data_IF_251871472082
#
_entry.id   IF_251871472082
#
_cell.length_a   1.000
_cell.length_b   1.000
_cell.length_c   1.000
_cell.angle_alpha   90.00
_cell.angle_beta   90.00
_cell.angle_gamma   90.00
#
_symmetry.space_group_name_H-M   'P 1'
#
loop_
_entity.id
_entity.type
_entity.pdbx_description
1 polymer ?
#
# COMPACT_ATOMS: atom_id res chain seq x y z
N UNK A 1 -0.24 37.80 6.27
CA UNK A 1 -0.22 37.36 5.29
C UNK A 1 1.24 36.77 4.70
N UNK A 2 2.35 37.37 4.61
CA UNK A 2 3.49 36.71 4.65
C UNK A 2 3.99 35.51 5.82
N UNK A 3 3.81 34.83 6.60
CA UNK A 3 3.88 34.24 7.30
C UNK A 3 3.09 32.70 7.27
N UNK A 4 2.02 33.15 6.62
CA UNK A 4 0.99 31.53 5.58
C UNK A 4 1.79 31.15 4.86
N UNK A 5 2.00 32.10 3.67
CA UNK A 5 2.57 31.67 2.55
C UNK A 5 3.55 30.79 2.31
N UNK A 6 4.90 31.24 3.38
CA UNK A 6 5.71 30.36 3.72
C UNK A 6 5.92 29.23 4.68
N UNK A 7 4.88 28.83 5.24
CA UNK A 7 4.85 27.61 5.38
C UNK A 7 4.13 26.67 4.55
N UNK A 8 3.35 27.67 4.27
CA UNK A 8 2.60 26.54 2.94
C UNK A 8 3.32 26.02 1.66
N UNK A 9 4.25 26.44 1.58
CA UNK A 9 4.77 26.46 0.52
C UNK A 9 6.39 25.51 1.08
N UNK A 10 6.79 26.17 2.29
CA UNK A 10 7.67 24.78 2.92
C UNK A 10 7.01 23.57 2.98
N UNK A 11 6.06 23.01 3.24
CA UNK A 11 4.86 22.36 3.66
C UNK A 11 5.01 21.15 2.07
N UNK A 12 4.84 22.34 1.22
CA UNK A 12 4.54 21.57 0.21
C UNK A 12 5.87 20.86 -0.43
N UNK A 13 6.70 21.72 -0.41
CA UNK A 13 8.20 21.68 -0.88
C UNK A 13 8.86 20.21 -0.15
N UNK A 14 8.63 20.34 1.14
CA UNK A 14 9.05 19.17 1.75
C UNK A 14 8.09 17.51 1.61
N UNK A 15 7.03 17.58 1.22
CA UNK A 15 5.50 16.68 0.55
C UNK A 15 6.20 15.96 -1.05
N UNK A 16 6.96 17.09 -1.63
CA UNK A 16 7.30 17.10 -2.97
C UNK A 16 8.94 16.05 -3.02
N UNK A 17 9.78 16.95 -1.98
CA UNK A 17 11.33 16.23 -2.13
C UNK A 17 11.15 14.93 -1.47
N UNK A 18 9.90 14.40 -0.59
CA UNK A 18 10.20 13.18 0.33
C UNK A 18 9.36 12.48 -0.95
N UNK A 19 7.85 12.66 -1.69
CA UNK A 19 7.52 11.83 -2.51
C UNK A 19 8.91 11.82 -3.77
N UNK A 20 9.57 12.36 -3.85
CA UNK A 20 11.12 12.18 -4.81
C UNK A 20 11.76 10.89 -4.67
N UNK A 21 12.10 11.37 -3.36
CA UNK A 21 12.66 10.52 -2.53
C UNK A 21 12.14 8.86 -2.29
N UNK A 22 10.81 8.85 -1.87
CA UNK A 22 10.00 7.74 -2.10
C UNK A 22 10.26 7.17 -3.11
N UNK A 23 9.83 7.70 -4.14
CA UNK A 23 9.79 7.19 -5.88
C UNK A 23 11.20 6.39 -6.31
N UNK A 24 12.30 7.61 -6.11
CA UNK A 24 13.72 6.86 -6.19
C UNK A 24 14.22 5.48 -4.88
N UNK A 25 14.03 5.71 -4.02
CA UNK A 25 14.29 4.43 -2.93
C UNK A 25 13.34 3.04 -3.86
N UNK A 26 12.21 3.33 -4.23
CA UNK A 26 11.11 2.69 -4.61
C UNK A 26 11.50 1.74 -5.79
N UNK A 27 12.29 2.52 -6.96
CA UNK A 27 13.09 1.94 -8.09
C UNK A 27 14.39 1.32 -7.92
N UNK A 28 15.31 1.88 -6.36
CA UNK A 28 16.36 1.21 -6.02
C UNK A 28 15.83 -0.58 -5.24
N UNK A 29 15.25 -0.67 -4.75
CA UNK A 29 14.18 -1.52 -4.05
C UNK A 29 13.69 -2.20 -5.41
N UNK A 30 13.13 -2.19 -6.42
CA UNK A 30 12.84 -2.96 -7.44
C UNK A 30 14.04 -3.48 -8.15
N UNK A 31 15.04 -2.75 -8.15
CA UNK A 31 16.45 -3.17 -9.01
C UNK A 31 17.04 -4.27 -8.08
N UNK A 32 17.32 -4.38 -6.50
CA UNK A 32 17.33 -5.01 -5.91
C UNK A 32 16.90 -6.47 -5.93
N UNK A 33 15.73 -6.41 -5.60
CA UNK A 33 14.81 -7.04 -5.50
C UNK A 33 15.00 -8.12 -6.65
N UNK A 34 14.73 -7.03 -8.41
CA UNK A 34 14.99 -8.37 -9.65
C UNK A 34 15.95 -8.85 -9.20
N UNK A 35 17.13 -8.77 -8.90
CA UNK A 35 18.00 -9.34 -9.14
C UNK A 35 18.42 -10.30 -8.64
N UNK A 36 17.40 -10.75 -7.12
CA UNK A 36 17.79 -11.41 -5.99
C UNK A 36 16.67 -12.22 -6.40
N UNK A 37 15.99 -12.62 -7.02
CA UNK A 37 14.71 -13.29 -6.70
C UNK A 37 14.39 -13.67 -8.20
N UNK A 38 15.25 -13.58 -9.31
CA UNK A 38 14.87 -14.03 -10.59
C UNK A 38 13.72 -13.68 -11.46
N UNK A 39 13.50 -14.04 -12.82
CA UNK A 39 12.71 -13.79 -14.10
C UNK A 39 11.37 -14.43 -13.49
N UNK A 40 11.21 -15.25 -13.09
CA UNK A 40 9.87 -16.14 -12.82
C UNK A 40 9.26 -15.22 -11.67
N UNK A 41 9.54 -14.99 -10.41
CA UNK A 41 8.93 -14.41 -9.75
C UNK A 41 8.44 -13.29 -10.18
N UNK A 42 9.28 -12.02 -10.94
CA UNK A 42 8.69 -10.91 -10.92
C UNK A 42 7.70 -11.16 -11.80
N UNK A 43 7.85 -12.22 -12.44
CA UNK A 43 6.72 -12.36 -13.73
C UNK A 43 5.43 -12.76 -13.12
N UNK A 44 5.17 -13.43 -11.90
CA UNK A 44 3.89 -13.45 -11.21
C UNK A 44 3.88 -12.27 -10.30
N UNK A 45 4.65 -11.96 -10.21
CA UNK A 45 3.97 -10.85 -9.27
C UNK A 45 3.38 -9.64 -10.25
N UNK A 46 4.42 -9.25 -10.76
CA UNK A 46 3.95 -8.20 -12.39
C UNK A 46 2.50 -8.42 -12.87
N UNK A 47 2.01 -9.59 -12.85
CA UNK A 47 0.77 -10.12 -13.81
C UNK A 47 -0.53 -9.79 -12.56
N UNK A 48 -0.24 -9.56 -11.20
CA UNK A 48 -0.94 -9.74 -10.35
C UNK A 48 -1.10 -8.16 -9.98
N UNK A 49 -0.08 -7.34 -9.94
CA UNK A 49 -0.38 -6.06 -9.52
C UNK A 49 -1.36 -5.61 -10.36
N UNK A 50 -1.81 -5.54 -11.57
CA UNK A 50 -2.94 -4.68 -11.91
C UNK A 50 -4.51 -4.82 -11.31
N UNK A 51 -4.91 -6.27 -10.29
CA UNK A 51 -5.76 -6.72 -9.60
C UNK A 51 -5.65 -5.87 -8.16
N UNK A 52 -4.09 -5.87 -8.02
CA UNK A 52 -3.95 -5.68 -6.72
C UNK A 52 -3.94 -4.05 -6.39
N UNK A 53 -3.97 -3.46 -7.43
CA UNK A 53 -3.84 -1.97 -7.79
C UNK A 53 -5.67 -1.21 -7.79
N UNK A 54 -6.37 -2.36 -8.28
CA UNK A 54 -7.73 -2.27 -8.33
C UNK A 54 -8.25 -2.53 -7.46
N UNK A 55 -7.95 -3.56 -6.65
CA UNK A 55 -8.30 -3.89 -4.87
C UNK A 55 -8.09 -2.84 -4.43
N UNK A 56 -7.04 -2.04 -4.21
CA UNK A 56 -6.49 -0.76 -3.24
C UNK A 56 -7.63 0.39 -3.56
N UNK A 57 -7.71 0.57 -4.85
CA UNK A 57 -8.20 1.64 -5.25
C UNK A 57 -9.61 1.79 -4.63
N UNK A 58 -10.67 0.15 -4.89
CA UNK A 58 -11.93 -0.24 -3.92
C UNK A 58 -11.75 -0.11 -2.73
N UNK A 59 -10.50 -0.69 -2.27
CA UNK A 59 -10.50 -1.02 -0.77
C UNK A 59 -10.21 0.59 0.06
N UNK A 60 -9.65 1.25 -0.55
CA UNK A 60 -9.58 2.95 0.31
C UNK A 60 -10.82 3.84 -0.31
N UNK A 61 -11.45 3.46 -0.93
CA UNK A 61 -12.98 4.43 -1.28
C UNK A 61 -12.53 5.85 -1.03
N UNK A 62 -11.47 6.44 -1.84
CA UNK A 62 -10.82 8.12 -1.74
C UNK A 62 -10.88 8.52 -0.21
N UNK A 63 -11.23 7.11 1.21
CA UNK A 63 -10.75 7.77 2.27
C UNK A 63 -9.85 9.12 2.57
N UNK A 64 -8.68 9.12 2.04
CA UNK A 64 -7.64 10.05 2.38
C UNK A 64 -7.98 11.45 2.25
N UNK A 65 -8.83 11.69 0.95
CA UNK A 65 -9.03 12.95 0.63
C UNK A 65 -10.35 13.56 1.33
N UNK A 66 -11.17 12.59 1.96
CA UNK A 66 -12.91 12.67 2.31
C UNK A 66 -12.44 12.99 3.56
N UNK A 67 -11.98 12.35 4.71
CA UNK A 67 -11.30 12.76 5.29
C UNK A 67 -10.55 13.79 6.25
N UNK A 68 -9.64 14.08 5.04
CA UNK A 68 -8.68 15.38 4.78
C UNK A 68 -9.70 16.45 5.08
N UNK A 69 -10.97 16.35 4.16
CA UNK A 69 -11.46 17.34 4.18
C UNK A 69 -12.76 17.66 5.16
N UNK A 70 -13.14 16.40 5.53
CA UNK A 70 -14.28 16.34 6.55
C UNK A 70 -13.30 16.97 8.48
N UNK A 71 -11.92 16.07 8.60
CA UNK A 71 -11.50 17.32 9.91
C UNK A 71 -10.88 18.10 9.61
N UNK A 72 -10.55 18.80 8.14
CA UNK A 72 -10.23 20.11 7.81
C UNK A 72 -11.54 21.14 8.20
N UNK A 73 -12.83 20.81 8.35
CA UNK A 73 -14.21 21.56 8.37
C UNK A 73 -14.14 21.35 10.04
N UNK A 74 -14.40 20.28 10.95
CA UNK A 74 -14.81 20.13 11.86
C UNK A 74 -14.22 19.84 12.89
N UNK A 75 -12.72 19.26 12.60
CA UNK A 75 -11.84 18.65 13.91
C UNK A 75 -12.52 17.48 14.53
N UNK A 76 -13.41 16.64 13.64
CA UNK A 76 -14.62 15.76 15.27
C UNK A 76 -13.43 14.97 15.06
N UNK A 77 -13.29 14.16 15.82
CA UNK A 77 -12.52 12.62 16.14
C UNK A 77 -13.45 11.49 15.73
N UNK A 78 -15.02 11.12 16.03
CA UNK A 78 -15.81 10.82 15.91
C UNK A 78 -15.90 10.11 14.29
N UNK A 79 -15.92 11.34 12.70
CA UNK A 79 -15.22 11.02 11.54
C UNK A 79 -14.11 9.84 11.89
N UNK A 80 -12.78 9.37 12.20
CA UNK A 80 -11.97 8.55 12.14
C UNK A 80 -12.53 7.55 12.69
N UNK A 81 -13.40 7.55 14.00
CA UNK A 81 -14.03 5.95 14.30
C UNK A 81 -15.19 5.39 12.76
N UNK A 82 -16.02 6.35 12.44
CA UNK A 82 -16.83 5.97 11.79
C UNK A 82 -16.29 5.88 10.37
N UNK A 83 -15.35 6.42 9.85
CA UNK A 83 -14.38 6.38 8.86
C UNK A 83 -13.71 4.50 8.77
N UNK A 84 -13.00 4.23 10.03
CA UNK A 84 -12.41 2.76 10.42
C UNK A 84 -13.48 1.80 10.50
N UNK A 85 -14.55 2.18 10.96
CA UNK A 85 -15.66 1.06 10.75
C UNK A 85 -16.73 0.69 9.60
N UNK A 86 -16.52 1.56 8.66
CA UNK A 86 -17.03 1.72 7.40
C UNK A 86 -16.08 1.04 6.60
N UNK A 87 -14.77 1.50 6.27
CA UNK A 87 -13.66 0.44 5.66
C UNK A 87 -13.13 -0.52 6.23
N UNK A 88 -13.66 -0.81 7.56
CA UNK A 88 -13.18 -2.37 7.83
C UNK A 88 -14.53 -3.26 7.46
N UNK A 89 -15.91 -2.90 7.19
CA UNK A 89 -16.39 -3.90 7.07
C UNK A 89 -16.68 -4.19 5.40
N UNK A 90 -16.38 -3.09 4.43
CA UNK A 90 -15.86 -2.96 3.24
C UNK A 90 -14.73 -3.94 2.92
N UNK A 91 -13.68 -3.83 3.68
CA UNK A 91 -12.21 -4.13 3.34
C UNK A 91 -12.56 -6.25 3.53
N UNK A 92 -13.48 -6.47 4.74
CA UNK A 92 -13.98 -7.78 5.00
C UNK A 92 -14.63 -8.06 3.97
N UNK A 93 -15.79 -7.57 3.56
CA UNK A 93 -16.27 -8.05 2.55
C UNK A 93 -16.10 -8.27 1.24
N UNK A 94 -14.60 -7.58 0.55
CA UNK A 94 -13.57 -7.69 -0.19
C UNK A 94 -13.04 -9.05 0.03
N UNK A 95 -12.47 -9.29 0.94
CA UNK A 95 -11.78 -10.10 1.63
C UNK A 95 -12.43 -11.53 0.83
N UNK A 96 -13.49 -11.68 1.31
CA UNK A 96 -14.29 -12.83 0.91
C UNK A 96 -14.71 -13.19 -0.07
N UNK A 97 -14.88 -11.94 -1.10
CA UNK A 97 -15.32 -11.85 -2.46
C UNK A 97 -14.26 -12.30 -3.20
N UNK A 98 -12.46 -12.07 -2.56
CA UNK A 98 -11.63 -12.41 -3.26
C UNK A 98 -10.77 -13.92 -2.85
N UNK A 99 -11.75 -14.51 -1.74
CA UNK A 99 -11.46 -15.81 -1.18
C UNK A 99 -12.33 -16.53 -2.61
N UNK A 100 -13.38 -16.33 -2.86
CA UNK A 100 -14.55 -17.27 -4.17
C UNK A 100 -14.05 -16.75 -5.10
N UNK A 101 -13.07 -15.79 -5.39
CA UNK A 101 -13.21 -15.12 -7.02
C UNK A 101 -11.70 -15.69 -7.53
N UNK A 102 -10.77 -15.49 -6.68
CA UNK A 102 -9.40 -15.80 -7.17
C UNK A 102 -8.89 -17.33 -7.43
N UNK A 103 -9.83 -18.09 -7.15
CA UNK A 103 -9.42 -18.85 -8.57
C UNK A 103 -10.10 -19.00 -9.63
N UNK A 104 -10.83 -18.04 -10.10
CA UNK A 104 -11.61 -18.00 -10.81
C UNK A 104 -10.56 -16.75 -11.94
N UNK A 105 -9.95 -15.99 -11.43
CA UNK A 105 -9.52 -14.84 -11.75
C UNK A 105 -7.77 -15.38 -12.09
N UNK A 106 -7.15 -16.81 -11.27
CA UNK A 106 -5.91 -17.11 -11.50
C UNK A 106 -6.23 -18.06 -12.51
N UNK A 107 -6.96 -18.97 -12.50
CA UNK A 107 -7.08 -20.00 -13.89
C UNK A 107 -7.77 -19.51 -15.00
N UNK A 108 -8.75 -18.48 -15.40
CA UNK A 108 -9.56 -18.33 -16.36
C UNK A 108 -8.99 -16.88 -16.61
N UNK A 109 -7.99 -16.60 -16.19
CA UNK A 109 -8.04 -14.71 -16.45
C UNK A 109 -6.46 -14.78 -16.54
N UNK A 110 -5.94 -14.73 -15.51
CA UNK A 110 -4.28 -15.02 -15.85
C UNK A 110 -3.99 -15.76 -16.04
N UNK A 111 -4.40 -16.93 -15.97
CA UNK A 111 -4.34 -18.55 -16.85
C UNK A 111 -2.74 -19.01 -16.01
N UNK A 112 -2.48 -18.56 -14.57
CA UNK A 112 -1.57 -19.15 -14.51
C UNK A 112 -1.94 -19.28 -12.42
N UNK A 113 -2.10 -20.50 -12.14
CA UNK A 113 -3.00 -20.84 -11.75
C UNK A 113 -2.04 -21.10 -9.68
N UNK A 114 -0.39 -20.34 -10.13
CA UNK A 114 0.09 -20.23 -8.67
C UNK A 114 -0.06 -18.53 -8.29
N UNK A 115 -0.82 -17.94 -8.88
CA UNK A 115 -1.24 -16.21 -8.88
C UNK A 115 -2.21 -16.44 -7.75
N UNK A 116 -3.30 -17.84 -7.13
CA UNK A 116 -3.95 -17.84 -6.84
C UNK A 116 -3.40 -17.10 -4.99
N UNK A 117 -2.47 -18.07 -4.66
CA UNK A 117 -1.46 -17.27 -3.11
C UNK A 117 -1.50 -15.68 -3.02
N UNK A 118 -0.80 -15.74 -4.39
CA UNK A 118 -0.66 -14.26 -4.27
C UNK A 118 -1.89 -13.28 -4.50
N UNK A 119 -2.86 -13.71 -4.86
CA UNK A 119 -4.26 -13.12 -4.76
C UNK A 119 -4.94 -13.15 -3.21
N UNK A 120 -4.77 -14.05 -2.57
CA UNK A 120 -4.98 -14.40 -0.96
C UNK A 120 -4.27 -13.34 -0.48
N UNK A 121 -3.27 -13.71 -0.64
CA UNK A 121 -1.52 -12.14 0.60
C UNK A 121 -2.44 -11.25 0.16
N UNK A 122 -2.68 -10.81 -1.16
CA UNK A 122 -2.89 -9.46 -1.52
C UNK A 122 -4.18 -8.71 -1.24
N UNK A 123 -5.24 -9.63 -0.39
CA UNK A 123 -6.62 -9.46 -0.27
C UNK A 123 -6.11 -9.53 1.71
N UNK A 124 -5.66 -9.89 1.92
CA UNK A 124 -4.69 -10.14 3.48
C UNK A 124 -4.39 -8.75 3.99
N UNK A 125 -3.82 -8.03 2.99
CA UNK A 125 -3.27 -6.70 2.99
C UNK A 125 -3.95 -5.35 2.80
N UNK A 126 -5.38 -5.53 2.42
CA UNK A 126 -5.93 -4.46 2.23
C UNK A 126 -6.49 -3.55 3.36
N UNK A 127 -6.99 -4.71 4.50
CA UNK A 127 -7.34 -3.88 5.68
C UNK A 127 -6.37 -3.11 6.42
N UNK A 128 -5.24 -3.28 6.46
CA UNK A 128 -3.74 -2.72 7.22
C UNK A 128 -3.66 -1.52 5.97
N UNK A 129 -3.70 -1.85 4.84
CA UNK A 129 -3.04 -0.35 3.56
C UNK A 129 -4.55 0.33 3.53
N UNK A 130 -5.75 0.38 3.87
CA UNK A 130 -6.99 0.99 4.42
C UNK A 130 -6.97 1.65 5.82
N UNK A 131 -6.18 1.19 6.84
CA UNK A 131 -6.40 2.00 7.98
C UNK A 131 -5.23 2.30 7.64
N UNK A 132 -4.26 2.43 7.02
CA UNK A 132 -3.12 4.07 6.94
C UNK A 132 -3.41 4.83 6.23
N UNK A 133 -4.43 4.49 5.16
CA UNK A 133 -5.08 5.40 4.44
C UNK A 133 -5.81 6.24 5.09
N UNK A 134 -6.11 5.79 6.12
CA UNK A 134 -7.12 6.67 6.91
C UNK A 134 -6.22 8.04 7.95
N UNK A 135 -5.48 7.40 8.42
CA UNK A 135 -4.64 7.95 9.01
C UNK A 135 -3.34 9.15 8.44
N UNK A 136 -3.20 8.62 7.11
CA UNK A 136 -2.91 9.68 5.98
C UNK A 136 -3.59 10.51 5.68
N UNK A 137 -4.92 10.71 5.77
CA UNK A 137 -5.91 11.56 5.01
C UNK A 137 -5.98 12.34 6.97
N UNK A 138 -5.98 11.58 8.05
CA UNK A 138 -6.01 12.66 9.38
C UNK A 138 -4.89 13.38 9.25
N UNK A 139 -3.81 13.41 8.99
CA UNK A 139 -2.49 14.42 9.57
C UNK A 139 -2.97 15.06 8.02
N UNK A 140 -3.52 14.98 6.75
CA UNK A 140 -3.27 15.56 5.95
C UNK A 140 -4.90 16.73 6.39
N UNK A 141 -5.74 16.58 7.06
CA UNK A 141 -6.53 17.22 6.91
C UNK A 141 -6.08 18.30 8.19
N UNK A 142 -4.92 17.95 9.11
CA UNK A 142 -4.48 18.95 10.22
C UNK A 142 -3.47 19.47 9.94
N UNK A 143 -3.21 19.31 8.36
CA UNK A 143 -1.89 20.14 8.33
C UNK A 143 -0.58 19.62 8.48
N UNK A 144 -0.50 18.32 9.17
CA UNK A 144 1.08 18.03 9.60
C UNK A 144 1.30 16.81 8.83
N UNK A 145 2.18 17.37 7.62
CA UNK A 145 2.48 16.12 6.72
C UNK A 145 4.02 15.22 7.24
N UNK A 146 4.49 15.85 8.25
CA UNK A 146 5.57 15.31 9.09
C UNK A 146 5.41 13.61 9.07
N UNK A 147 4.42 13.35 10.06
CA UNK A 147 4.39 11.74 9.84
C UNK A 147 4.28 11.18 8.91
N UNK A 148 3.17 11.48 8.05
CA UNK A 148 2.69 10.79 6.48
C UNK A 148 4.76 10.50 5.94
N UNK A 149 5.11 11.53 5.91
CA UNK A 149 6.55 11.25 5.19
C UNK A 149 7.50 10.86 6.32
N UNK A 150 7.49 10.88 7.71
CA UNK A 150 8.50 9.77 7.94
C UNK A 150 7.98 8.23 8.18
N UNK A 151 6.46 8.15 8.03
CA UNK A 151 5.74 6.37 7.71
C UNK A 151 6.42 6.33 6.54
N UNK A 152 6.36 6.50 5.70
CA UNK A 152 6.59 6.41 4.26
C UNK A 152 7.89 6.01 4.06
N UNK A 153 8.97 6.89 4.45
CA UNK A 153 10.50 6.51 4.51
C UNK A 153 10.77 5.29 5.32
N UNK A 154 10.33 5.16 7.02
CA UNK A 154 10.39 4.07 7.15
C UNK A 154 9.77 2.60 6.61
N UNK A 155 8.84 2.66 6.36
CA UNK A 155 8.47 1.86 5.54
C UNK A 155 8.82 1.08 4.28
N UNK A 156 9.74 2.35 3.47
CA UNK A 156 11.11 2.02 2.83
C UNK A 156 12.04 1.01 3.11
N UNK A 157 12.40 1.79 4.14
CA UNK A 157 13.63 1.20 4.92
C UNK A 157 12.71 0.00 5.16
N UNK A 158 12.54 -0.77 6.33
CA UNK A 158 12.00 -1.53 6.29
C UNK A 158 11.88 -2.85 5.50
N UNK A 159 10.67 -2.59 4.19
CA UNK A 159 11.08 -3.08 3.24
C UNK A 159 11.84 -3.58 2.21
N UNK A 160 13.05 -2.50 2.52
CA UNK A 160 14.46 -3.00 2.03
C UNK A 160 15.27 -4.13 2.67
N UNK A 161 15.14 -3.58 3.91
CA UNK A 161 15.83 -4.95 5.04
C UNK A 161 15.14 -6.15 5.11
N UNK A 162 13.78 -6.02 4.97
CA UNK A 162 13.23 -7.67 4.59
C UNK A 162 13.50 -7.94 3.50
N UNK A 163 13.94 -6.96 2.17
CA UNK A 163 13.95 -8.02 0.72
C UNK A 163 15.45 -8.37 0.94
N UNK A 164 16.53 -7.95 1.51
CA UNK A 164 17.77 -8.37 1.58
C UNK A 164 17.63 -9.75 2.95
N UNK A 165 16.97 -9.85 3.86
CA UNK A 165 17.12 -10.66 4.89
C UNK A 165 15.91 -11.74 4.98
N UNK A 166 14.97 -11.19 4.71
CA UNK A 166 13.61 -12.55 4.29
C UNK A 166 13.68 -13.29 2.82
N UNK A 167 13.70 -12.45 1.87
CA UNK A 167 13.25 -12.70 0.76
C UNK A 167 14.76 -13.86 -0.13
N UNK A 168 15.52 -13.91 0.25
CA UNK A 168 16.61 -15.12 0.01
C UNK A 168 16.36 -16.50 0.58
N UNK A 169 15.95 -16.21 2.03
CA UNK A 169 15.32 -17.62 2.46
C UNK A 169 14.13 -17.90 2.00
N UNK A 170 12.85 -17.65 1.61
CA UNK A 170 11.59 -17.38 1.37
C UNK A 170 12.12 -18.05 0.01
N UNK A 171 13.57 -17.76 -1.06
CA UNK A 171 13.22 -18.34 -2.63
C UNK A 171 14.31 -19.61 -2.31
N UNK A 172 14.72 -20.31 -1.11
CA UNK A 172 14.84 -21.69 -0.92
C UNK A 172 14.05 -22.33 -0.87
N UNK A 173 13.11 -22.14 -0.20
CA UNK A 173 12.02 -22.77 0.33
C UNK A 173 10.63 -22.58 -1.41
N UNK A 174 10.51 -22.14 -2.05
CA UNK A 174 9.81 -21.67 -2.98
C UNK A 174 9.84 -20.22 -4.10
N UNK A 175 9.69 -20.41 -4.91
CA UNK A 175 9.78 -18.84 -5.60
C UNK A 175 7.82 -18.45 -5.27
N UNK A 176 6.80 -18.67 -5.65
CA UNK A 176 5.99 -18.29 -4.79
C UNK A 176 5.65 -17.88 -3.58
N UNK A 177 6.25 -18.51 -2.81
CA UNK A 177 6.69 -17.86 -0.80
C UNK A 177 7.34 -16.26 -1.09
N UNK A 178 8.37 -16.55 -2.08
CA UNK A 178 9.04 -15.01 -2.44
C UNK A 178 8.27 -14.03 -3.21
N UNK A 179 7.43 -14.32 -3.99
CA UNK A 179 6.67 -13.46 -4.74
C UNK A 179 5.57 -13.44 -3.23
N UNK A 180 4.97 -14.22 -2.31
CA UNK A 180 4.00 -13.62 -1.38
C UNK A 180 4.61 -12.52 -0.70
N UNK A 181 5.77 -12.57 0.10
CA UNK A 181 6.54 -12.00 1.34
C UNK A 181 6.73 -10.42 0.39
N UNK A 182 6.80 -10.25 -0.91
CA UNK A 182 6.99 -8.95 -1.26
C UNK A 182 5.45 -8.23 -1.09
N UNK A 183 4.50 -9.09 -1.55
CA UNK A 183 2.96 -8.29 -1.27
C UNK A 183 2.41 -8.16 0.52
N UNK A 184 3.28 -8.68 1.13
CA UNK A 184 2.98 -8.62 2.73
C UNK A 184 4.03 -7.48 3.05
#
# INVERSE_FOLDING_TARGET
MKLFKNKFFTSTFILMLSGLSTKVLGLIIKIIFTRIVGNTTISLYTIVMPTYSLLLTIGTFAMPTTIAKLIAQNKDKKVLNNALNIILVLNISLIIIMFIVSPFIANNLLKEPKTYYLLIAMALTLPFSSIACIFKGYFYGIQKNYPHVLSNTVEQLIRLILILTVIPKLIEISYVHAAVGLIL
#
